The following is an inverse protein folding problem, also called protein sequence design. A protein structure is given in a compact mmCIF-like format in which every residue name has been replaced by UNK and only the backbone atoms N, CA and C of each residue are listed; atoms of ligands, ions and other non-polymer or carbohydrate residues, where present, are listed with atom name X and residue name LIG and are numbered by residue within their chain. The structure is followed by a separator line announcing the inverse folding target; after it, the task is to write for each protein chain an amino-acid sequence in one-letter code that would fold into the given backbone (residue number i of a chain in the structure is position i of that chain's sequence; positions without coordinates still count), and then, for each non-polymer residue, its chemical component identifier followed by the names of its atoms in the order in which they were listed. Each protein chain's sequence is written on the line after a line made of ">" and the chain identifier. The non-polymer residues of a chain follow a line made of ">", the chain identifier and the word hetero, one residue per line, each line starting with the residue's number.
data_IF_580479140778
#
_entry.id   IF_580479140778
#
_cell.length_a   1.000
_cell.length_b   1.000
_cell.length_c   1.000
_cell.angle_alpha   90.00
_cell.angle_beta   90.00
_cell.angle_gamma   90.00
#
_symmetry.space_group_name_H-M   'P 1'
#
loop_
_entity.id
_entity.type
_entity.pdbx_description
1 polymer ?
#
# COMPACT_ATOMS: atom_id res chain seq x y z
N UNK A 1 -10.02 -4.79 10.97
CA UNK A 1 -9.85 -4.33 10.13
C UNK A 1 -11.04 -4.67 9.25
N UNK A 2 -11.47 -3.45 9.09
CA UNK A 2 -13.20 -3.89 8.87
C UNK A 2 -12.67 -4.17 7.07
N UNK A 3 -11.35 -4.14 6.39
CA UNK A 3 -11.03 -4.66 5.15
C UNK A 3 -10.48 -5.68 5.11
N UNK A 4 -11.47 -6.90 5.02
CA UNK A 4 -10.86 -8.53 4.98
C UNK A 4 -11.16 -9.23 3.83
N UNK A 5 -12.20 -8.93 2.99
CA UNK A 5 -12.54 -9.36 1.90
C UNK A 5 -11.96 -9.37 0.63
N UNK A 6 -11.23 -10.37 -0.55
CA UNK A 6 -10.93 -10.26 -1.31
C UNK A 6 -9.15 -10.28 -1.28
N UNK A 7 -8.63 -9.90 -0.28
CA UNK A 7 -7.33 -10.39 0.12
C UNK A 7 -6.62 -12.03 0.79
N UNK A 8 -5.30 -12.02 -0.12
CA UNK A 8 -5.03 -13.20 0.13
C UNK A 8 -4.52 -13.76 1.15
N UNK A 9 -3.55 -13.18 2.12
CA UNK A 9 -2.77 -13.10 2.84
C UNK A 9 -3.52 -12.71 4.50
N UNK A 10 -4.02 -11.59 4.32
CA UNK A 10 -4.94 -10.82 4.98
C UNK A 10 -4.39 -10.23 6.05
N UNK A 11 -5.18 -9.40 6.96
CA UNK A 11 -4.13 -8.45 7.66
C UNK A 11 -2.99 -9.02 9.11
N UNK A 12 -3.22 -10.27 9.18
CA UNK A 12 -2.34 -11.22 9.84
C UNK A 12 -0.90 -11.82 9.27
N UNK A 13 -1.09 -12.09 7.94
CA UNK A 13 0.21 -12.56 7.39
C UNK A 13 0.30 -11.39 6.82
N UNK A 14 -0.21 -10.76 5.99
CA UNK A 14 0.62 -9.44 5.34
C UNK A 14 1.37 -8.55 6.64
N UNK A 15 1.39 -8.48 7.33
CA UNK A 15 2.20 -7.59 8.30
C UNK A 15 3.49 -8.43 9.05
N UNK A 16 3.84 -9.70 8.43
CA UNK A 16 4.86 -10.70 9.07
C UNK A 16 6.56 -10.05 8.36
N UNK A 17 7.61 -9.34 9.28
CA UNK A 17 8.54 -9.33 9.30
C UNK A 17 8.79 -7.76 8.58
N UNK A 18 9.98 -7.64 7.53
CA UNK A 18 10.01 -6.14 7.36
C UNK A 18 9.84 -6.05 5.74
N UNK A 19 9.03 -7.19 5.37
CA UNK A 19 8.50 -6.41 3.55
C UNK A 19 6.93 -7.06 3.99
N UNK A 20 6.07 -5.83 3.64
CA UNK A 20 4.68 -6.06 4.04
C UNK A 20 3.85 -6.50 2.41
N UNK A 21 3.13 -7.32 2.45
CA UNK A 21 3.04 -7.84 1.03
C UNK A 21 1.97 -8.36 1.36
N UNK A 22 0.51 -8.34 0.01
CA UNK A 22 -0.24 -9.02 -0.20
C UNK A 22 -1.17 -8.58 -1.62
N UNK A 23 -2.14 -9.79 -1.70
CA UNK A 23 -2.69 -9.95 -3.12
C UNK A 23 -3.75 -9.19 -2.71
N UNK A 24 -4.43 -8.34 -3.41
CA UNK A 24 -5.94 -8.34 -3.59
C UNK A 24 -6.65 -8.66 -4.77
N UNK A 25 -7.81 -9.47 -4.82
CA UNK A 25 -8.22 -9.73 -5.66
C UNK A 25 -9.97 -9.87 -5.92
N UNK A 26 -10.62 -8.77 -7.17
CA UNK A 26 -11.68 -8.73 -7.04
C UNK A 26 -12.25 -7.85 -8.38
N UNK A 27 -13.00 -7.35 -8.67
CA UNK A 27 -13.82 -6.44 -9.71
C UNK A 27 -13.11 -4.86 -9.94
N UNK A 28 -12.90 -4.71 -10.72
CA UNK A 28 -13.01 -3.17 -11.05
C UNK A 28 -14.09 -2.16 -10.06
N UNK A 29 -14.81 -2.50 -10.30
CA UNK A 29 -16.03 -2.09 -9.26
C UNK A 29 -15.46 -2.20 -7.40
N UNK A 30 -15.98 -3.20 -7.38
CA UNK A 30 -14.83 -3.30 -6.13
C UNK A 30 -13.73 -2.68 -5.43
N UNK A 31 -12.51 -2.49 -6.60
CA UNK A 31 -11.51 -1.73 -6.46
C UNK A 31 -11.56 -0.19 -6.47
N UNK A 32 -12.31 0.41 -6.90
CA UNK A 32 -12.85 1.66 -6.97
C UNK A 32 -13.52 2.21 -5.61
N UNK A 33 -13.92 1.49 -5.25
CA UNK A 33 -14.74 1.31 -4.06
C UNK A 33 -13.57 1.58 -3.46
N UNK A 34 -12.49 1.20 -2.84
CA UNK A 34 -11.22 1.01 -1.86
C UNK A 34 -10.82 2.76 -1.96
N UNK A 35 -10.89 3.20 -1.42
CA UNK A 35 -10.63 4.43 -1.24
C UNK A 35 -9.06 5.18 -1.43
N UNK A 36 -8.00 4.31 -0.56
CA UNK A 36 -6.71 4.79 -0.02
C UNK A 36 -5.79 3.97 0.61
N UNK A 37 -4.55 3.94 0.38
CA UNK A 37 -3.53 3.24 0.80
C UNK A 37 -2.66 3.83 1.36
N UNK A 38 -2.56 3.27 2.77
CA UNK A 38 -2.15 4.22 3.68
C UNK A 38 -0.51 3.05 4.42
N UNK A 39 0.73 4.10 4.31
CA UNK A 39 1.68 3.49 5.47
C UNK A 39 2.04 4.56 6.79
N UNK A 40 1.92 3.98 7.77
CA UNK A 40 1.99 4.48 9.42
C UNK A 40 2.70 3.62 9.65
N UNK A 41 3.69 4.27 10.93
CA UNK A 41 4.52 3.33 11.53
C UNK A 41 3.58 2.63 12.63
N UNK A 42 4.01 1.80 13.22
CA UNK A 42 3.46 1.22 14.33
C UNK A 42 4.34 1.15 15.23
N UNK A 43 4.19 1.14 16.52
CA UNK A 43 4.69 1.08 17.73
C UNK A 43 5.82 -0.67 17.38
N UNK A 44 6.92 -0.75 18.19
CA UNK A 44 7.80 -2.15 18.07
C UNK A 44 8.85 -2.14 18.50
N UNK A 45 9.61 -3.23 18.62
CA UNK A 45 10.81 -3.28 19.82
C UNK A 45 11.60 -2.53 19.66
N UNK A 46 11.74 -1.35 18.29
CA UNK A 46 13.10 -0.34 17.82
C UNK A 46 12.44 1.02 19.20
N UNK A 47 10.97 1.28 19.45
CA UNK A 47 11.09 2.12 20.24
C UNK A 47 10.89 1.76 21.70
N UNK A 48 11.48 0.85 22.46
CA UNK A 48 11.08 0.77 23.63
C UNK A 48 12.58 0.20 23.96
N UNK A 49 13.31 0.09 22.92
CA UNK A 49 14.93 -0.44 23.31
C UNK A 49 15.55 0.81 23.24
N UNK A 50 15.91 1.62 24.20
CA UNK A 50 16.74 2.48 24.49
C UNK A 50 17.84 2.77 24.41
N UNK A 51 18.63 1.61 24.77
CA UNK A 51 19.67 1.57 24.59
C UNK A 51 20.47 1.46 23.70
N UNK A 52 20.07 1.29 22.18
CA UNK A 52 19.93 1.52 20.75
C UNK A 52 20.30 2.90 20.43
N UNK A 53 19.35 3.98 21.05
CA UNK A 53 19.37 5.31 20.64
C UNK A 53 19.20 5.51 19.78
N UNK A 54 18.00 4.18 18.47
CA UNK A 54 18.11 4.49 17.41
C UNK A 54 16.40 4.95 17.46
N UNK A 55 15.37 5.32 18.03
CA UNK A 55 14.14 5.91 17.67
C UNK A 55 13.72 7.46 17.00
N UNK A 56 14.95 8.19 16.85
CA UNK A 56 15.00 9.12 16.23
C UNK A 56 15.58 9.32 14.75
N UNK A 57 15.54 7.98 14.43
CA UNK A 57 16.54 7.95 13.29
C UNK A 57 15.59 8.17 12.14
N UNK A 58 15.08 8.18 10.91
CA UNK A 58 14.90 8.13 9.89
C UNK A 58 14.90 6.88 9.05
N UNK A 59 14.09 6.31 8.57
CA UNK A 59 13.96 5.15 8.04
C UNK A 59 13.39 5.27 6.31
N UNK A 60 14.42 4.55 5.18
CA UNK A 60 13.27 4.52 4.14
C UNK A 60 12.59 3.63 3.81
N UNK A 61 11.05 3.83 3.31
CA UNK A 61 9.92 2.89 2.85
C UNK A 61 9.98 3.32 1.46
N UNK A 62 9.36 2.19 0.91
CA UNK A 62 9.05 2.34 -0.64
C UNK A 62 7.47 1.48 -0.66
N UNK A 63 6.48 2.00 -1.04
CA UNK A 63 5.34 1.28 -1.57
C UNK A 63 5.46 0.59 -3.14
N UNK A 64 5.36 -0.03 -3.37
CA UNK A 64 5.09 -0.93 -4.93
C UNK A 64 3.98 -1.47 -4.70
N UNK A 65 2.96 -1.01 -6.00
CA UNK A 65 1.76 -1.70 -6.00
C UNK A 65 1.96 -1.53 -7.44
N UNK A 66 1.05 -2.94 -8.53
CA UNK A 66 1.02 -3.62 -9.51
C UNK A 66 -0.34 -3.98 -9.33
N UNK A 67 -0.98 -3.38 -10.73
CA UNK A 67 -2.34 -3.10 -11.02
C UNK A 67 -2.56 -4.50 -12.12
N UNK A 68 -3.02 -5.80 -12.03
CA UNK A 68 -3.19 -6.68 -13.19
C UNK A 68 -4.91 -7.18 -13.44
N UNK A 69 -5.07 -6.99 -13.92
CA UNK A 69 -6.07 -7.55 -15.19
C UNK A 69 -6.30 -9.10 -15.18
N UNK A 70 -7.57 -9.90 -14.27
CA UNK A 70 -7.46 -11.14 -14.20
C UNK A 70 -7.96 -11.95 -15.77
N UNK A 71 -8.36 -10.99 -16.19
CA UNK A 71 -8.95 -11.77 -17.47
C UNK A 71 -8.02 -10.26 -18.96
N UNK A 72 -7.58 -11.04 -19.77
CA UNK A 72 -7.27 -10.57 -21.46
C UNK A 72 -8.16 -9.52 -21.67
N UNK A 73 -8.70 -8.14 -21.42
CA UNK A 73 -9.49 -7.67 -22.14
C UNK A 73 -8.83 -6.90 -23.14
N UNK A 74 -9.26 -6.18 -24.53
CA UNK A 74 -8.92 -5.87 -25.32
C UNK A 74 -9.11 -4.01 -25.52
N UNK A 75 -8.66 -3.83 -24.17
CA UNK A 75 -9.28 -2.06 -23.88
C UNK A 75 -7.83 -1.25 -23.41
N UNK A 76 -7.51 -0.48 -23.89
CA UNK A 76 -6.69 0.49 -23.20
C UNK A 76 -6.94 1.49 -22.07
N UNK A 77 -6.46 0.31 -21.44
CA UNK A 77 -6.21 1.25 -20.18
C UNK A 77 -5.15 2.17 -19.51
N UNK A 78 -3.94 1.63 -20.41
CA UNK A 78 -2.35 2.24 -20.23
C UNK A 78 -2.78 3.93 -19.67
N UNK A 79 -2.95 4.38 -21.45
CA UNK A 79 -3.32 5.70 -21.70
C UNK A 79 -3.98 6.58 -20.63
N UNK A 80 -5.04 6.33 -20.51
CA UNK A 80 -5.88 7.05 -19.63
C UNK A 80 -5.14 7.22 -18.31
N UNK A 81 -4.91 6.08 -17.39
CA UNK A 81 -4.05 5.90 -16.19
C UNK A 81 -3.10 6.96 -16.47
N UNK A 82 -2.32 6.76 -17.17
CA UNK A 82 -0.86 7.88 -17.39
C UNK A 82 -1.13 8.79 -17.73
N UNK A 83 -2.02 9.26 -18.51
CA UNK A 83 -2.46 10.82 -18.48
C UNK A 83 -2.83 11.42 -17.06
N UNK A 84 -3.71 10.74 -16.43
CA UNK A 84 -4.02 11.09 -14.73
C UNK A 84 -2.79 11.20 -13.65
N UNK A 85 -2.23 10.24 -13.69
CA UNK A 85 -1.11 10.27 -13.40
C UNK A 85 0.44 11.06 -13.75
N UNK A 86 0.03 11.79 -14.59
CA UNK A 86 0.89 12.93 -14.97
C UNK A 86 0.22 14.17 -14.18
N UNK A 87 -0.53 14.39 -13.77
CA UNK A 87 -0.78 15.39 -13.44
C UNK A 87 -0.20 15.51 -12.21
N UNK A 88 0.58 16.25 -11.39
CA UNK A 88 0.81 16.61 -10.36
C UNK A 88 0.05 16.05 -8.85
N UNK A 89 -0.25 15.37 -8.47
CA UNK A 89 -1.18 15.16 -7.12
C UNK A 89 -0.24 15.71 -6.22
N UNK A 90 -0.88 16.93 -5.43
CA UNK A 90 -0.09 17.57 -4.32
C UNK A 90 -0.12 16.67 -3.33
N UNK A 91 0.86 16.03 -3.05
CA UNK A 91 1.41 15.47 -1.46
C UNK A 91 1.52 16.30 -0.46
N UNK A 92 0.51 16.31 0.27
CA UNK A 92 0.82 17.22 1.51
C UNK A 92 1.80 15.90 2.31
N UNK A 93 2.43 16.41 2.92
CA UNK A 93 3.28 15.70 4.13
C UNK A 93 2.97 16.20 5.43
N UNK A 94 1.81 15.99 6.14
CA UNK A 94 2.43 16.87 7.11
C UNK A 94 3.49 16.94 8.42
N UNK A 95 3.92 17.82 8.69
CA UNK A 95 5.32 17.94 9.46
C UNK A 95 5.68 16.92 10.76
#
# INVERSE_FOLDING_TARGET
>A
DPDIAGWFLGAQLRSRGSVHSDVWMGTAAELAEKSHIAIFPVGGWWKDWKDAGRYTTSVRYALVVTLELLESVDVDLYTPVLTQIQTPIVIEVPA
#
